data_IF_370844520331
#
_entry.id   IF_370844520331
#
_cell.length_a   1.000
_cell.length_b   1.000
_cell.length_c   1.000
_cell.angle_alpha   90.00
_cell.angle_beta   90.00
_cell.angle_gamma   90.00
#
_symmetry.space_group_name_H-M   'P 1'
#
loop_
_entity.id
_entity.type
_entity.pdbx_description
1 polymer ?
#
# COMPACT_ATOMS: atom_id res chain seq x y z
N UNK A 1 15.18 -30.93 67.71
CA UNK A 1 15.97 -30.73 66.53
C UNK A 1 15.60 -31.05 65.45
N UNK A 2 14.98 -32.39 65.11
CA UNK A 2 14.66 -32.80 63.86
C UNK A 2 13.11 -32.08 63.19
N UNK A 3 12.47 -32.34 63.72
CA UNK A 3 10.99 -31.61 63.49
C UNK A 3 11.20 -30.36 63.24
N UNK A 4 11.78 -29.50 63.39
CA UNK A 4 12.07 -28.20 63.54
C UNK A 4 12.42 -28.03 62.25
N UNK A 5 14.01 -28.80 61.48
CA UNK A 5 14.89 -28.55 60.23
C UNK A 5 13.53 -29.53 58.95
N UNK A 6 12.88 -30.54 59.34
CA UNK A 6 11.46 -31.25 58.47
C UNK A 6 10.99 -29.73 58.29
N UNK A 7 9.39 -29.24 59.08
CA UNK A 7 9.32 -28.09 58.64
C UNK A 7 9.73 -26.93 57.78
N UNK A 8 11.19 -26.31 58.36
CA UNK A 8 11.79 -25.76 57.03
C UNK A 8 12.01 -26.06 55.65
N UNK A 9 12.22 -27.71 56.16
CA UNK A 9 12.69 -27.77 54.77
C UNK A 9 11.26 -27.69 53.67
N UNK A 10 10.29 -27.68 54.55
CA UNK A 10 9.26 -28.73 53.71
C UNK A 10 8.46 -26.58 53.07
N UNK A 11 8.74 -25.90 53.91
CA UNK A 11 8.26 -24.47 53.56
C UNK A 11 9.19 -24.06 52.26
N UNK A 12 10.94 -24.57 52.43
CA UNK A 12 11.59 -23.90 51.34
C UNK A 12 10.96 -24.61 49.79
N UNK A 13 11.08 -26.06 50.06
CA UNK A 13 10.09 -26.88 49.12
C UNK A 13 8.70 -25.91 48.51
N UNK A 14 8.02 -25.56 49.47
CA UNK A 14 6.57 -25.24 48.72
C UNK A 14 6.81 -23.97 47.51
N UNK A 15 7.67 -23.04 48.75
CA UNK A 15 8.26 -21.65 48.15
C UNK A 15 9.11 -22.03 46.75
N UNK A 16 9.70 -22.82 46.18
CA UNK A 16 10.31 -22.85 45.16
C UNK A 16 9.48 -23.34 44.42
N UNK A 17 8.25 -24.67 44.50
CA UNK A 17 7.27 -24.98 44.09
C UNK A 17 6.75 -23.90 43.74
N UNK A 18 6.24 -22.98 44.69
CA UNK A 18 5.47 -21.67 43.75
C UNK A 18 6.02 -20.63 43.50
N UNK A 19 7.34 -20.55 43.08
CA UNK A 19 8.03 -19.50 42.50
C UNK A 19 8.31 -19.91 41.07
N UNK A 20 8.46 -21.45 40.94
CA UNK A 20 8.46 -22.56 39.72
C UNK A 20 7.01 -22.41 38.77
N UNK A 21 6.08 -22.66 39.29
CA UNK A 21 4.59 -22.51 38.92
C UNK A 21 4.54 -21.20 38.47
N UNK A 22 4.70 -19.99 39.21
CA UNK A 22 4.63 -18.33 38.89
C UNK A 22 5.89 -17.97 37.81
N UNK A 23 6.95 -18.78 37.38
CA UNK A 23 7.56 -18.49 36.57
C UNK A 23 7.55 -19.31 34.97
N UNK A 24 6.82 -20.81 35.17
CA UNK A 24 6.49 -21.92 34.74
C UNK A 24 4.68 -21.14 33.80
N UNK A 25 3.79 -21.15 34.74
CA UNK A 25 2.46 -20.69 34.18
C UNK A 25 2.35 -19.49 33.32
N UNK A 26 3.44 -18.57 32.50
CA UNK A 26 3.09 -17.75 31.80
C UNK A 26 2.47 -16.36 31.99
N UNK A 27 2.55 -16.51 33.20
CA UNK A 27 2.77 -14.90 34.22
C UNK A 27 3.25 -13.80 33.16
N UNK A 28 3.64 -14.32 32.12
CA UNK A 28 4.64 -12.83 31.56
C UNK A 28 3.42 -11.91 31.82
N UNK A 29 3.55 -11.01 32.95
CA UNK A 29 3.12 -9.65 32.56
C UNK A 29 2.78 -9.14 30.98
N UNK A 30 1.64 -9.70 30.24
CA UNK A 30 1.39 -8.72 29.51
C UNK A 30 1.68 -7.17 29.98
N UNK A 31 2.36 -6.36 29.51
CA UNK A 31 1.72 -4.87 29.99
C UNK A 31 0.41 -4.43 29.73
N UNK A 32 -0.72 -5.09 30.66
CA UNK A 32 -1.91 -4.46 30.80
C UNK A 32 -1.77 -2.48 30.89
N UNK A 33 -1.31 -2.01 30.14
CA UNK A 33 -1.18 -0.77 30.19
C UNK A 33 -2.14 0.05 29.71
N UNK A 34 -3.54 -0.13 30.24
CA UNK A 34 -4.35 0.58 29.95
C UNK A 34 -5.19 0.38 28.49
N UNK A 35 -6.11 -0.84 28.50
CA UNK A 35 -7.08 -0.87 27.05
C UNK A 35 -7.63 1.01 26.24
N UNK A 36 -8.01 1.21 27.60
CA UNK A 36 -8.82 3.02 27.74
C UNK A 36 -7.65 3.82 27.23
N UNK A 37 -6.56 4.24 27.86
CA UNK A 37 -5.68 5.36 27.32
C UNK A 37 -5.07 5.36 25.98
N UNK A 38 -5.26 3.70 25.45
CA UNK A 38 -4.76 3.20 24.16
C UNK A 38 -6.19 4.06 22.92
N UNK A 39 -7.23 4.01 23.44
CA UNK A 39 -8.28 3.79 22.29
C UNK A 39 -8.50 4.75 21.77
N UNK A 40 -8.41 6.05 22.16
CA UNK A 40 -8.29 7.62 21.51
C UNK A 40 -7.41 8.05 20.78
N UNK A 41 -6.02 7.00 21.00
CA UNK A 41 -4.53 7.46 20.14
C UNK A 41 -4.91 6.37 19.20
N UNK A 42 -5.76 5.95 18.81
CA UNK A 42 -5.86 4.39 18.04
C UNK A 42 -7.40 4.25 17.18
N UNK A 43 -8.10 5.71 16.99
CA UNK A 43 -9.27 5.71 16.11
C UNK A 43 -8.48 5.93 14.81
N UNK A 44 -9.24 5.90 13.45
CA UNK A 44 -8.76 6.19 12.53
C UNK A 44 -8.05 8.01 12.63
N UNK A 45 -7.36 8.28 12.06
CA UNK A 45 -6.95 9.74 11.92
C UNK A 45 -7.56 10.28 10.25
N UNK A 46 -8.62 10.44 10.96
CA UNK A 46 -9.08 10.73 8.69
C UNK A 46 -8.18 11.71 7.80
N UNK A 47 -7.83 12.50 8.32
CA UNK A 47 -6.94 13.28 7.45
C UNK A 47 -5.54 12.85 7.23
N UNK A 48 -5.15 11.64 8.01
CA UNK A 48 -4.02 10.94 7.38
C UNK A 48 -4.43 9.79 6.45
N UNK A 49 -5.56 9.42 6.25
CA UNK A 49 -6.11 8.38 5.40
C UNK A 49 -6.18 8.52 3.77
N UNK A 50 -5.55 9.91 4.13
CA UNK A 50 -5.53 10.52 2.18
C UNK A 50 -4.29 9.90 1.14
N UNK A 51 -4.96 9.65 -0.05
CA UNK A 51 -4.69 8.87 -0.69
C UNK A 51 -3.73 9.81 -1.37
N UNK A 52 -3.90 10.68 -1.85
CA UNK A 52 -3.12 12.14 -2.55
C UNK A 52 -2.58 11.66 -4.17
N UNK A 53 -4.09 11.68 -4.96
CA UNK A 53 -3.56 11.13 -6.40
C UNK A 53 -3.15 12.09 -6.88
N UNK A 54 -2.55 11.97 -8.36
CA UNK A 54 -1.95 13.07 -9.07
C UNK A 54 -3.08 13.63 -9.43
N UNK A 55 -2.66 14.84 -10.23
CA UNK A 55 -3.90 15.05 -11.30
C UNK A 55 -4.60 14.60 -12.53
N UNK A 56 -4.06 13.36 -12.44
CA UNK A 56 -4.03 12.25 -13.47
C UNK A 56 -5.78 11.50 -13.32
N UNK A 57 -5.98 11.76 -11.82
CA UNK A 57 -6.88 10.72 -11.22
C UNK A 57 -8.21 12.25 -11.30
N UNK A 58 -9.30 10.97 -12.27
CA UNK A 58 -10.30 12.02 -12.33
C UNK A 58 -11.23 12.50 -11.02
N UNK A 59 -11.17 13.69 -10.40
CA UNK A 59 -11.98 13.95 -9.41
C UNK A 59 -13.35 13.24 -9.23
N UNK A 60 -14.33 13.30 -9.92
CA UNK A 60 -15.29 11.93 -9.91
C UNK A 60 -14.91 10.46 -9.09
N UNK A 61 -13.75 10.03 -9.92
CA UNK A 61 -13.66 8.53 -9.82
C UNK A 61 -12.79 8.69 -7.84
N UNK A 62 -11.70 9.30 -7.59
CA UNK A 62 -12.14 9.44 -6.56
C UNK A 62 -12.31 9.98 -5.44
N UNK A 63 -13.27 10.82 -5.54
CA UNK A 63 -14.47 11.07 -4.97
C UNK A 63 -15.75 9.79 -4.47
N UNK A 64 -15.68 9.04 -5.41
CA UNK A 64 -16.34 7.45 -5.83
C UNK A 64 -16.29 6.70 -4.75
N UNK A 65 -14.61 6.89 -4.49
CA UNK A 65 -14.01 5.95 -3.72
C UNK A 65 -14.08 6.22 -1.96
N UNK A 66 -13.90 7.87 -1.99
CA UNK A 66 -14.14 8.69 -0.73
C UNK A 66 -15.58 8.10 -0.19
N UNK A 67 -16.56 8.19 -0.96
CA UNK A 67 -18.00 8.02 -0.65
C UNK A 67 -18.45 7.08 -0.62
N UNK A 68 -18.20 5.79 -1.07
CA UNK A 68 -18.05 4.24 -0.94
C UNK A 68 -17.05 4.01 0.85
N UNK A 69 -16.48 4.59 1.14
CA UNK A 69 -16.04 4.04 2.49
C UNK A 69 -16.72 4.47 3.38
N UNK A 70 -17.33 3.93 3.69
CA UNK A 70 -18.26 3.97 5.06
C UNK A 70 -17.52 3.96 6.45
N UNK A 71 -16.92 5.12 7.05
CA UNK A 71 -16.71 5.48 8.34
C UNK A 71 -16.80 4.18 9.31
N UNK A 72 -17.62 3.79 9.73
CA UNK A 72 -18.19 2.41 10.55
C UNK A 72 -17.42 1.36 10.30
N UNK A 73 -17.47 1.19 8.89
CA UNK A 73 -17.26 0.09 8.36
C UNK A 73 -15.39 0.06 8.53
N UNK A 74 -14.90 1.67 8.21
CA UNK A 74 -13.70 1.53 8.57
C UNK A 74 -12.94 0.99 9.89
N UNK A 75 -13.58 2.04 10.73
CA UNK A 75 -13.70 1.57 12.36
C UNK A 75 -13.66 0.41 12.50
N UNK A 76 -14.77 -0.37 12.64
CA UNK A 76 -14.22 -2.33 12.59
C UNK A 76 -13.74 -2.81 11.79
N UNK A 77 -13.13 -2.40 10.70
CA UNK A 77 -12.04 -3.13 9.96
C UNK A 77 -10.60 -2.76 10.62
N UNK A 78 -9.87 -1.49 11.16
CA UNK A 78 -8.53 -1.19 11.98
C UNK A 78 -9.26 -1.80 13.48
N UNK A 79 -9.82 -1.63 14.13
CA UNK A 79 -10.27 -2.77 15.32
C UNK A 79 -10.17 -3.86 15.70
N UNK A 80 -10.77 -4.56 14.25
CA UNK A 80 -10.31 -6.30 13.99
C UNK A 80 -8.62 -6.05 13.90
N UNK A 81 -7.97 -5.79 12.36
CA UNK A 81 -6.58 -5.68 11.95
C UNK A 81 -5.96 -5.43 13.27
N UNK A 82 -6.12 -4.62 14.01
CA UNK A 82 -5.23 -3.89 15.74
C UNK A 82 -5.33 -5.21 16.72
N UNK A 83 -5.94 -6.06 16.49
CA UNK A 83 -6.13 -7.56 17.74
C UNK A 83 -4.61 -8.34 17.43
N UNK A 84 -4.84 -8.46 15.54
CA UNK A 84 -3.26 -8.98 14.83
C UNK A 84 -1.98 -8.14 15.19
N UNK A 85 -2.38 -6.83 15.23
CA UNK A 85 -1.20 -5.99 15.61
C UNK A 85 -1.13 -4.65 16.62
N UNK A 86 -0.94 -5.70 17.39
CA UNK A 86 -1.27 -4.64 18.56
C UNK A 86 -0.44 -3.67 19.15
N UNK A 87 1.43 -3.81 18.66
CA UNK A 87 2.38 -3.16 18.62
C UNK A 87 2.31 -1.92 18.01
N UNK A 88 1.40 -1.96 16.75
CA UNK A 88 1.73 -0.91 15.74
C UNK A 88 0.76 0.46 16.43
N UNK A 89 1.92 1.45 15.97
CA UNK A 89 1.54 2.96 15.95
C UNK A 89 0.14 3.47 14.90
N UNK A 90 -0.84 3.64 15.48
CA UNK A 90 -1.92 4.24 14.29
C UNK A 90 -1.13 4.66 12.91
N UNK A 91 -0.08 5.75 12.90
CA UNK A 91 0.10 6.28 11.56
C UNK A 91 0.85 4.93 11.03
N UNK A 92 1.29 3.71 11.64
CA UNK A 92 1.42 2.75 10.37
C UNK A 92 0.33 1.64 10.14
N UNK A 93 -0.34 2.14 10.80
CA UNK A 93 -1.77 1.49 10.14
C UNK A 93 -2.44 2.65 9.21
N UNK A 94 -3.07 3.32 9.35
CA UNK A 94 -3.00 4.43 8.27
C UNK A 94 -2.29 4.68 7.60
N UNK A 95 -0.81 4.35 7.39
CA UNK A 95 -0.29 4.01 5.98
C UNK A 95 -0.39 2.63 5.20
N UNK A 96 -1.03 1.57 5.80
CA UNK A 96 -1.32 0.50 5.37
C UNK A 96 -2.92 0.74 4.47
N UNK A 97 -4.08 1.34 5.03
CA UNK A 97 -5.25 1.74 4.98
C UNK A 97 -4.63 2.67 3.60
N UNK A 98 -3.94 3.91 3.27
CA UNK A 98 -3.95 4.46 2.39
C UNK A 98 -3.07 3.78 1.31
N UNK A 99 -2.23 2.54 1.52
CA UNK A 99 -1.96 1.67 0.52
C UNK A 99 -3.21 0.41 0.00
N UNK A 100 -4.17 0.46 0.87
CA UNK A 100 -5.29 -0.37 0.51
C UNK A 100 -6.63 0.45 -0.60
N UNK A 101 -6.31 1.73 -0.56
CA UNK A 101 -7.06 2.47 -1.02
C UNK A 101 -6.60 2.93 -2.62
N UNK A 102 -5.18 3.07 -2.74
CA UNK A 102 -4.60 3.38 -3.19
C UNK A 102 -4.90 1.68 -4.27
N UNK A 103 -4.58 0.38 -3.36
CA UNK A 103 -4.77 -0.25 -4.32
C UNK A 103 -6.13 -0.33 -5.21
N UNK A 104 -7.26 -0.04 -4.75
CA UNK A 104 -9.14 0.07 -4.79
C UNK A 104 -8.80 0.55 -6.20
N UNK A 105 -8.49 2.19 -6.27
CA UNK A 105 -8.10 3.25 -7.43
C UNK A 105 -7.42 2.29 -8.36
N UNK A 106 -6.69 1.23 -8.30
CA UNK A 106 -5.81 0.73 -9.36
C UNK A 106 -6.83 -0.71 -9.91
N UNK A 107 -7.51 -1.51 -9.00
CA UNK A 107 -8.13 -2.26 -9.16
C UNK A 107 -9.41 -2.16 -10.00
N UNK A 108 -10.19 -0.70 -9.86
CA UNK A 108 -11.14 -0.30 -10.56
C UNK A 108 -10.64 0.35 -11.86
N UNK A 109 -9.45 0.34 -12.36
CA UNK A 109 -8.74 0.71 -13.17
C UNK A 109 -8.37 -0.13 -14.44
N UNK A 110 -7.51 -0.92 -14.05
CA UNK A 110 -6.62 -2.29 -14.54
C UNK A 110 -7.05 -3.47 -14.11
N UNK A 111 -7.16 -4.18 -15.52
CA UNK A 111 -7.02 -5.75 -15.37
C UNK A 111 -6.82 -6.65 -14.74
N UNK A 112 -5.58 -6.06 -14.41
CA UNK A 112 -4.42 -6.95 -13.47
C UNK A 112 -4.45 -6.14 -11.97
N UNK A 113 -4.98 -7.41 -11.46
CA UNK A 113 -5.15 -6.63 -10.02
C UNK A 113 -3.81 -6.90 -9.06
N UNK A 114 -2.73 -6.06 -9.26
CA UNK A 114 -1.76 -6.65 -8.50
C UNK A 114 -1.73 -6.19 -6.91
N UNK A 115 -1.32 -6.76 -5.75
CA UNK A 115 -1.03 -6.24 -4.73
C UNK A 115 0.10 -6.92 -4.21
N UNK A 116 1.48 -5.98 -4.32
CA UNK A 116 2.87 -6.58 -3.65
C UNK A 116 3.10 -6.38 -2.16
N UNK A 117 1.87 -6.11 -1.57
CA UNK A 117 2.36 -5.64 0.36
C UNK A 117 1.47 -6.70 0.98
N UNK A 118 2.40 -7.53 1.73
CA UNK A 118 1.43 -8.43 2.64
C UNK A 118 0.62 -8.05 3.84
N UNK A 119 0.87 -7.01 4.63
CA UNK A 119 0.19 -6.02 5.50
C UNK A 119 -1.31 -5.40 4.44
N UNK A 120 -0.60 -5.16 3.74
CA UNK A 120 -1.78 -4.32 3.05
C UNK A 120 -2.93 -5.28 2.38
N UNK A 121 -2.59 -6.71 1.83
CA UNK A 121 -3.33 -7.73 1.52
C UNK A 121 -3.94 -8.15 2.61
N UNK A 122 -3.42 -8.39 3.83
CA UNK A 122 -3.47 -8.80 5.25
C UNK A 122 -5.15 -8.16 5.78
N UNK A 123 -4.70 -6.07 5.61
CA UNK A 123 -5.83 -5.68 5.63
C UNK A 123 -7.06 -5.73 5.04
N UNK A 124 -6.73 -6.01 3.79
CA UNK A 124 -8.04 -6.12 2.99
C UNK A 124 -8.68 -7.86 2.97
N UNK A 125 -7.82 -8.70 3.40
CA UNK A 125 -8.68 -10.16 4.17
C UNK A 125 -9.48 -9.36 5.18
N UNK A 126 -8.74 -9.00 6.02
CA UNK A 126 -9.96 -7.90 7.41
C UNK A 126 -11.07 -7.68 6.79
N UNK A 127 -10.94 -6.81 6.01
CA UNK A 127 -11.70 -5.99 5.45
C UNK A 127 -13.20 -7.31 4.67
N UNK A 128 -12.71 -8.37 4.09
CA UNK A 128 -13.67 -8.88 3.68
C UNK A 128 -14.06 -9.91 4.65
N UNK A 129 -13.98 -9.92 6.03
CA UNK A 129 -14.64 -10.87 7.15
C UNK A 129 -15.88 -10.41 7.19
N UNK A 130 -15.95 -8.87 6.78
CA UNK A 130 -17.54 -8.13 7.31
C UNK A 130 -18.38 -7.85 5.82
N UNK A 131 -18.64 -9.19 5.57
CA UNK A 131 -19.14 -9.84 3.94
C UNK A 131 -20.55 -8.83 3.72
N UNK A 132 -21.20 -8.04 4.46
CA UNK A 132 -22.50 -7.09 3.83
C UNK A 132 -22.09 -5.63 3.69
N UNK A 133 -21.14 -4.94 4.28
CA UNK A 133 -20.54 -4.02 3.98
C UNK A 133 -19.32 -3.91 3.08
N UNK A 134 -18.47 -5.06 3.00
CA UNK A 134 -18.14 -5.46 1.66
C UNK A 134 -18.59 -5.11 0.54
N UNK A 135 -19.84 -6.22 0.15
CA UNK A 135 -20.44 -6.29 -0.54
C UNK A 135 -20.73 -4.43 -0.79
N UNK A 136 -21.48 -4.32 0.05
CA UNK A 136 -21.86 -2.59 -0.08
C UNK A 136 -20.83 -1.66 -0.64
N UNK A 137 -19.56 -1.76 -0.49
CA UNK A 137 -18.46 -0.86 -0.62
C UNK A 137 -18.26 -1.46 -1.92
N UNK A 138 -18.06 -2.88 -2.36
CA UNK A 138 -17.94 -3.15 -3.93
C UNK A 138 -18.77 -2.59 -4.54
N UNK A 139 -20.24 -2.61 -4.40
CA UNK A 139 -21.22 -1.94 -5.50
C UNK A 139 -21.12 -0.61 -5.17
N UNK A 140 -21.02 0.19 -4.21
CA UNK A 140 -20.33 1.73 -4.70
C UNK A 140 -19.44 2.18 -5.53
N UNK A 141 -18.56 1.31 -5.36
CA UNK A 141 -17.01 2.17 -5.73
C UNK A 141 -16.83 1.43 -7.27
N UNK A 142 -16.98 -0.13 -7.32
CA UNK A 142 -16.61 -0.79 -8.76
C UNK A 142 -18.14 -0.92 -9.33
N UNK A 143 -18.34 -1.21 -10.63
CA UNK A 143 -18.95 -2.21 -11.67
C UNK A 143 -19.13 -3.30 -11.37
N UNK A 144 -19.26 -3.64 -9.87
CA UNK A 144 -19.07 -5.23 -9.83
C UNK A 144 -18.65 -5.50 -8.46
N UNK A 145 -18.08 -6.72 -8.55
CA UNK A 145 -17.17 -7.31 -6.84
C UNK A 145 -15.49 -7.51 -7.36
N UNK A 146 -14.74 -6.92 -6.78
CA UNK A 146 -13.67 -7.55 -6.54
C UNK A 146 -13.35 -8.74 -6.04
N UNK A 147 -13.91 -9.81 -6.48
CA UNK A 147 -13.99 -11.55 -6.09
C UNK A 147 -12.61 -11.88 -6.42
N UNK A 148 -12.04 -11.65 -7.32
CA UNK A 148 -10.79 -12.40 -7.60
C UNK A 148 -9.73 -11.67 -6.72
N UNK A 149 -9.04 -12.96 -5.65
CA UNK A 149 -8.30 -12.63 -4.49
C UNK A 149 -6.62 -12.65 -4.88
N UNK A 150 -5.95 -11.43 -5.34
CA UNK A 150 -4.99 -11.36 -5.67
C UNK A 150 -3.66 -12.28 -5.22
N UNK A 151 -4.50 -12.85 -3.60
CA UNK A 151 -3.63 -13.95 -3.26
C UNK A 151 -3.94 -15.51 -3.67
N UNK A 152 -4.69 -15.79 -4.91
CA UNK A 152 -4.96 -17.25 -5.33
C UNK A 152 -3.82 -17.37 -6.65
N UNK A 153 -3.27 -16.25 -7.01
CA UNK A 153 -1.78 -16.08 -7.94
C UNK A 153 -0.83 -16.81 -7.17
N UNK A 154 -0.20 -17.96 -7.40
CA UNK A 154 1.21 -18.66 -6.87
C UNK A 154 2.46 -17.71 -7.25
N UNK A 155 3.05 -18.08 -8.38
CA UNK A 155 4.39 -17.08 -8.53
C UNK A 155 4.20 -15.64 -9.32
N UNK A 156 4.58 -14.83 -8.72
CA UNK A 156 4.80 -13.07 -9.19
C UNK A 156 5.57 -13.26 -10.33
N UNK A 157 5.26 -12.55 -11.12
CA UNK A 157 6.41 -12.33 -12.37
C UNK A 157 7.14 -10.85 -12.47
N UNK A 158 8.24 -10.94 -12.57
CA UNK A 158 9.03 -9.45 -12.48
C UNK A 158 8.24 -8.33 -13.09
N UNK A 159 7.63 -8.38 -14.71
CA UNK A 159 6.78 -7.89 -15.40
C UNK A 159 6.03 -7.23 -14.86
N UNK A 160 4.89 -8.00 -14.40
CA UNK A 160 3.74 -7.53 -13.10
C UNK A 160 4.11 -6.41 -12.15
N UNK A 161 5.50 -6.75 -11.36
CA UNK A 161 5.68 -5.93 -10.60
C UNK A 161 6.04 -4.36 -11.31
N UNK A 162 7.09 -4.57 -12.47
CA UNK A 162 7.33 -3.15 -13.25
C UNK A 162 6.48 -2.17 -13.48
N UNK A 163 5.35 -3.05 -14.30
CA UNK A 163 4.03 -2.22 -14.29
C UNK A 163 3.17 -2.04 -13.34
N UNK A 164 3.48 -2.09 -12.49
CA UNK A 164 2.32 -1.86 -11.13
C UNK A 164 3.35 -0.73 -10.71
N UNK A 165 5.14 -0.58 -10.68
CA UNK A 165 5.45 0.31 -10.56
C UNK A 165 4.92 1.58 -10.78
N UNK A 166 5.30 1.36 -12.57
CA UNK A 166 4.68 2.73 -13.56
C UNK A 166 3.23 2.69 -13.01
N UNK A 167 2.37 2.11 -12.81
CA UNK A 167 1.16 2.88 -12.72
C UNK A 167 0.81 3.58 -11.36
N UNK A 168 1.65 2.75 -10.26
CA UNK A 168 1.17 3.74 -8.89
C UNK A 168 2.27 4.64 -9.16
N UNK A 169 3.48 5.47 -9.61
CA UNK A 169 3.82 6.68 -9.96
C UNK A 169 3.23 7.57 -10.62
N UNK A 170 2.50 6.90 -11.42
CA UNK A 170 1.52 8.10 -12.19
C UNK A 170 0.55 8.30 -11.76
N UNK A 171 0.09 7.57 -11.04
CA UNK A 171 -1.46 8.29 -10.35
C UNK A 171 -1.78 8.43 -8.94
N UNK A 172 -0.31 8.08 -8.48
CA UNK A 172 -0.19 8.68 -6.54
C UNK A 172 1.06 9.58 -6.69
N UNK A 173 1.01 10.70 -6.02
CA UNK A 173 1.95 11.01 -5.04
C UNK A 173 3.03 10.12 -4.37
N UNK A 174 3.91 10.36 -4.68
CA UNK A 174 5.11 9.28 -3.54
C UNK A 174 5.57 10.42 -2.48
N UNK A 175 5.40 9.32 -1.24
CA UNK A 175 6.24 10.16 -0.05
C UNK A 175 7.37 9.14 -0.58
N UNK A 176 8.39 9.87 0.57
CA UNK A 176 9.76 8.93 0.84
C UNK A 176 9.54 7.83 1.64
N UNK A 177 8.23 7.42 2.20
CA UNK A 177 7.77 6.15 3.07
C UNK A 177 7.14 4.92 2.01
N UNK A 178 7.38 5.58 0.63
CA UNK A 178 6.93 4.70 -0.29
C UNK A 178 7.38 3.38 -0.43
N UNK A 179 8.77 3.34 -0.02
CA UNK A 179 9.75 1.88 -0.19
C UNK A 179 9.58 1.60 0.72
N UNK A 180 9.48 1.61 1.90
CA UNK A 180 9.25 0.80 2.89
C UNK A 180 7.43 -0.17 2.91
N UNK A 181 6.38 0.64 1.80
CA UNK A 181 5.39 -0.14 1.78
C UNK A 181 5.41 -0.87 0.96
N UNK A 182 6.09 -0.46 -0.32
CA UNK A 182 6.27 -1.14 -1.37
C UNK A 182 7.62 -1.75 -1.75
N UNK A 183 8.73 -1.70 -0.97
CA UNK A 183 9.85 -1.94 -1.53
C UNK A 183 10.82 -0.99 -2.51
N UNK A 184 11.93 -1.21 -2.69
CA UNK A 184 12.01 -0.45 -4.13
C UNK A 184 11.49 -0.27 -5.00
N UNK A 185 11.52 0.39 -5.96
CA UNK A 185 10.95 0.37 -7.25
C UNK A 185 12.30 -0.02 -8.22
N UNK A 186 12.03 -0.27 -9.27
CA UNK A 186 12.79 -0.40 -10.90
C UNK A 186 13.99 -1.77 -10.41
N UNK A 187 13.94 -2.64 -9.42
CA UNK A 187 14.38 -3.82 -9.08
C UNK A 187 14.45 -4.97 -10.49
N UNK A 188 13.56 -5.04 -10.83
CA UNK A 188 13.33 -5.76 -11.69
C UNK A 188 13.35 -5.23 -13.32
N UNK A 189 12.64 -4.03 -13.94
CA UNK A 189 13.04 -3.21 -14.97
C UNK A 189 12.44 -1.87 -14.35
N UNK A 190 12.97 -1.20 -15.54
CA UNK A 190 11.93 0.25 -15.63
C UNK A 190 10.58 0.68 -15.74
N UNK A 191 10.08 -0.54 -16.72
CA UNK A 191 8.73 0.14 -17.07
C UNK A 191 8.79 0.54 -18.25
N UNK A 192 9.73 0.31 -19.46
CA UNK A 192 10.05 1.39 -20.66
C UNK A 192 9.30 0.94 -21.52
N UNK A 193 9.38 -1.01 -21.21
CA UNK A 193 8.20 -1.79 -22.62
C UNK A 193 6.98 -1.24 -21.95
N UNK A 194 6.60 -1.31 -21.20
CA UNK A 194 5.01 -0.65 -20.37
C UNK A 194 4.10 0.65 -21.39
N UNK A 195 5.41 1.74 -21.04
CA UNK A 195 5.16 2.83 -21.37
C UNK A 195 5.50 3.73 -22.77
N UNK A 196 6.52 2.48 -23.75
CA UNK A 196 6.18 2.77 -25.01
C UNK A 196 5.42 1.62 -25.85
N UNK A 197 4.62 0.56 -25.34
CA UNK A 197 3.51 0.52 -25.49
C UNK A 197 2.27 1.09 -25.47
N UNK A 198 2.31 1.88 -24.99
CA UNK A 198 0.97 2.75 -24.78
C UNK A 198 1.77 4.07 -25.30
N UNK A 199 2.49 4.92 -25.63
CA UNK A 199 2.99 5.60 -26.65
C UNK A 199 2.71 5.35 -28.12
N UNK A 200 2.78 3.88 -28.15
CA UNK A 200 3.35 3.47 -29.83
C UNK A 200 1.93 2.82 -30.62
N UNK A 201 0.62 2.32 -29.67
CA UNK A 201 -0.90 2.08 -30.37
C UNK A 201 -1.69 2.93 -29.45
N UNK A 202 -2.77 3.01 -30.35
CA UNK A 202 -3.98 3.69 -30.24
C UNK A 202 -4.67 3.36 -28.95
N UNK A 203 -5.62 4.23 -28.58
CA UNK A 203 -6.08 4.16 -26.99
C UNK A 203 -7.22 3.07 -26.97
N UNK A 204 -7.63 2.43 -28.37
CA UNK A 204 -8.70 1.25 -27.60
C UNK A 204 -7.71 -0.15 -28.09
N UNK A 205 -6.96 -0.36 -28.69
CA UNK A 205 -6.14 -1.35 -28.76
C UNK A 205 -5.53 -1.57 -27.03
N UNK A 206 -4.80 -0.19 -26.35
CA UNK A 206 -4.57 -0.07 -25.10
C UNK A 206 -5.37 -0.06 -23.91
N UNK A 207 -6.65 -0.18 -24.27
CA UNK A 207 -8.09 -0.16 -23.55
C UNK A 207 -8.32 -1.82 -23.57
N UNK A 208 -7.85 -2.07 -25.06
CA UNK A 208 -7.98 -3.75 -24.85
C UNK A 208 -6.96 -4.69 -23.97
N UNK A 209 -6.34 -4.02 -23.65
CA UNK A 209 -4.57 -5.08 -23.20
C UNK A 209 -4.87 -4.69 -21.71
N UNK A 210 -4.92 -3.23 -21.48
CA UNK A 210 -4.72 -3.07 -19.87
C UNK A 210 -6.28 -2.89 -18.93
N UNK A 211 -7.30 -2.08 -19.63
CA UNK A 211 -8.65 -1.93 -19.01
C UNK A 211 -9.25 -3.31 -18.30
N UNK A 212 -9.72 -2.62 -16.63
CA UNK A 212 -11.01 -3.34 -16.54
C UNK A 212 -12.17 -3.68 -17.72
N UNK A 213 -12.40 -4.68 -17.14
CA UNK A 213 -13.28 -5.22 -18.11
C UNK A 213 -15.13 -4.64 -17.55
N UNK A 214 -15.11 -4.68 -16.36
CA UNK A 214 -16.33 -3.74 -15.59
C UNK A 214 -15.35 -2.40 -15.18
N UNK A 215 -15.95 -1.46 -15.90
CA UNK A 215 -15.19 -0.03 -15.27
C UNK A 215 -16.10 0.88 -15.11
N UNK A 216 -16.18 1.66 -14.59
CA UNK A 216 -16.94 3.00 -14.02
C UNK A 216 -16.36 3.77 -15.07
N UNK A 217 -17.45 4.84 -15.47
CA UNK A 217 -17.33 6.26 -16.01
C UNK A 217 -16.54 7.19 -16.27
N UNK A 218 -15.97 7.11 -14.75
CA UNK A 218 -14.97 8.04 -14.26
C UNK A 218 -13.89 7.28 -13.84
N UNK A 219 -13.79 6.12 -13.69
CA UNK A 219 -12.65 5.03 -13.83
C UNK A 219 -12.20 5.06 -15.40
N UNK A 220 -12.46 5.23 -16.32
CA UNK A 220 -12.40 4.86 -17.68
C UNK A 220 -11.67 6.13 -17.94
N UNK A 221 -12.38 7.67 -17.55
CA UNK A 221 -11.40 8.86 -17.46
C UNK A 221 -10.48 8.97 -17.25
N UNK A 222 -9.80 8.05 -15.53
CA UNK A 222 -8.74 8.50 -15.48
C UNK A 222 -7.77 7.41 -16.17
N UNK A 223 -8.39 6.62 -16.91
CA UNK A 223 -7.09 5.44 -17.76
C UNK A 223 -7.13 6.18 -19.12
N UNK A 224 -8.30 6.94 -19.69
CA UNK A 224 -7.65 8.12 -20.68
C UNK A 224 -6.95 9.17 -20.49
N UNK A 225 -6.63 9.46 -19.27
CA UNK A 225 -5.84 10.87 -18.37
C UNK A 225 -4.44 9.96 -18.60
N UNK A 226 -4.36 8.92 -17.86
CA UNK A 226 -3.08 8.12 -18.14
C UNK A 226 -2.44 7.78 -19.30
N UNK A 227 -3.52 7.42 -19.99
CA UNK A 227 -2.89 6.89 -21.56
C UNK A 227 -2.61 8.46 -21.95
N UNK A 228 -2.88 9.42 -22.59
CA UNK A 228 -2.46 10.76 -23.03
C UNK A 228 -1.49 11.49 -22.22
N UNK A 229 -1.21 11.42 -20.93
CA UNK A 229 -0.12 11.85 -20.01
C UNK A 229 0.87 10.95 -20.68
N UNK A 230 0.84 9.97 -20.68
CA UNK A 230 2.37 8.69 -21.22
C UNK A 230 2.84 9.43 -22.42
N UNK A 231 1.42 8.96 -23.51
CA UNK A 231 1.97 9.49 -24.60
C UNK A 231 2.48 11.04 -25.01
N UNK A 232 2.45 11.70 -24.47
CA UNK A 232 2.82 13.43 -24.11
C UNK A 232 3.79 13.15 -23.53
N UNK A 233 4.05 12.22 -22.37
CA UNK A 233 5.38 12.12 -21.56
C UNK A 233 6.43 11.81 -22.53
N UNK A 234 6.19 10.96 -23.62
CA UNK A 234 7.24 10.64 -24.15
C UNK A 234 7.38 11.15 -25.32
N UNK A 235 6.57 11.98 -25.77
CA UNK A 235 6.52 13.01 -26.96
C UNK A 235 7.00 14.40 -26.76
N UNK A 236 6.93 14.63 -25.34
CA UNK A 236 6.83 16.28 -25.07
C UNK A 236 9.15 16.43 -25.31
N UNK A 237 9.37 17.52 -25.42
CA UNK A 237 10.86 17.87 -25.32
C UNK A 237 10.87 18.35 -23.88
N UNK A 238 12.06 17.36 -23.29
CA UNK A 238 12.61 17.33 -21.93
C UNK A 238 12.34 18.99 -21.57
N UNK A 239 12.76 20.11 -21.86
CA UNK A 239 12.15 21.49 -21.61
C UNK A 239 11.10 22.42 -21.46
N UNK A 240 10.38 21.11 -21.73
CA UNK A 240 8.62 21.81 -21.82
C UNK A 240 8.31 20.61 -20.64
N UNK A 241 8.81 19.00 -20.59
CA UNK A 241 8.45 18.06 -19.34
C UNK A 241 9.22 18.99 -17.94
N UNK A 242 10.00 19.81 -18.04
CA UNK A 242 10.47 20.67 -16.60
C UNK A 242 9.43 22.03 -16.37
N UNK A 243 8.91 21.94 -17.30
CA UNK A 243 8.07 23.46 -17.52
C UNK A 243 6.55 22.99 -16.92
N UNK A 244 6.34 21.51 -16.99
CA UNK A 244 5.13 21.25 -16.36
C UNK A 244 5.59 21.60 -14.75
N UNK A 245 4.48 22.07 -14.32
CA UNK A 245 4.43 21.94 -12.64
C UNK A 245 4.37 20.72 -12.13
N UNK A 246 5.16 20.64 -11.20
CA UNK A 246 5.02 19.88 -9.90
C UNK A 246 3.83 19.92 -8.89
N UNK A 247 3.22 19.54 -8.36
CA UNK A 247 1.58 19.45 -7.17
C UNK A 247 2.96 18.59 -6.70
N UNK A 248 2.78 19.09 -5.20
CA UNK A 248 3.65 18.69 -3.64
C UNK A 248 2.18 19.58 -2.76
N UNK A 249 1.97 18.73 -2.67
CA UNK A 249 1.32 18.33 -0.94
C UNK A 249 1.79 17.85 0.20
N UNK A 250 1.45 18.35 1.42
CA UNK A 250 1.87 17.75 2.61
C UNK A 250 3.33 18.92 3.22
N UNK A 251 3.32 18.40 4.62
CA UNK A 251 4.59 19.15 5.15
C UNK A 251 5.55 17.78 5.48
N UNK A 252 6.62 18.23 5.98
CA UNK A 252 8.10 17.61 6.61
C UNK A 252 8.36 15.91 6.07
N UNK A 253 7.87 15.34 6.83
CA UNK A 253 7.84 13.74 6.71
C UNK A 253 6.96 13.17 5.98
N UNK A 254 5.89 13.78 6.02
CA UNK A 254 4.32 13.51 5.16
C UNK A 254 4.38 14.24 4.06
N UNK A 255 5.60 14.69 3.43
CA UNK A 255 5.44 15.43 1.90
C UNK A 255 5.45 14.36 0.84
N UNK A 256 4.65 14.28 0.00
CA UNK A 256 4.20 13.40 -1.26
C UNK A 256 4.19 14.53 -2.05
N UNK A 257 4.88 14.16 -3.60
CA UNK A 257 5.42 14.64 -4.70
C UNK A 257 5.08 13.82 -5.77
N UNK A 258 4.28 14.53 -6.87
CA UNK A 258 4.41 14.17 -8.37
C UNK A 258 5.64 13.79 -8.74
N UNK A 259 5.87 12.88 -9.09
CA UNK A 259 7.28 12.68 -9.91
C UNK A 259 7.24 11.90 -11.19
N UNK A 260 5.80 12.06 -11.81
CA UNK A 260 5.75 11.37 -12.85
C UNK A 260 6.72 11.79 -14.19
N UNK A 261 6.89 13.20 -14.20
CA UNK A 261 8.03 13.63 -14.82
C UNK A 261 9.54 13.58 -15.00
N UNK A 262 9.72 13.26 -13.48
CA UNK A 262 11.24 12.52 -12.79
C UNK A 262 11.38 11.37 -13.84
N UNK A 263 10.42 10.39 -13.40
CA UNK A 263 10.26 9.10 -14.46
C UNK A 263 10.34 9.29 -15.90
N UNK A 264 9.58 10.36 -16.40
CA UNK A 264 10.00 10.43 -18.06
C UNK A 264 11.45 10.85 -18.64
N UNK A 265 11.61 11.81 -17.72
CA UNK A 265 13.33 12.42 -17.34
C UNK A 265 14.08 11.43 -17.68
N UNK A 266 14.05 10.49 -16.87
CA UNK A 266 15.03 9.15 -16.27
C UNK A 266 15.05 8.39 -18.21
N UNK A 267 13.34 7.67 -17.84
CA UNK A 267 13.34 6.62 -18.78
C UNK A 267 14.25 6.89 -20.48
N UNK A 268 14.09 8.57 -20.72
CA UNK A 268 14.72 9.25 -21.77
C UNK A 268 15.82 8.72 -21.55
N UNK A 269 16.63 8.85 -20.77
CA UNK A 269 18.17 9.57 -20.59
C UNK A 269 18.55 11.06 -20.28
N UNK A 270 17.55 11.88 -20.60
CA UNK A 270 17.50 13.19 -20.35
C UNK A 270 17.54 13.72 -18.70
N UNK A 271 17.55 12.87 -17.79
CA UNK A 271 17.48 13.28 -16.13
C UNK A 271 18.52 13.50 -16.01
N UNK A 272 18.66 14.82 -15.12
CA UNK A 272 20.10 15.33 -14.72
C UNK A 272 20.49 14.29 -13.43
N UNK A 273 21.91 14.42 -13.10
CA UNK A 273 22.25 13.80 -11.72
C UNK A 273 21.57 14.51 -10.57
N UNK A 274 20.99 15.43 -10.11
CA UNK A 274 19.94 15.85 -9.14
C UNK A 274 18.32 15.15 -9.52
N UNK A 275 17.95 15.20 -10.64
CA UNK A 275 16.60 14.83 -10.67
C UNK A 275 16.71 13.45 -10.69
N UNK A 276 18.25 12.53 -10.95
CA UNK A 276 17.74 10.93 -10.67
C UNK A 276 18.42 11.32 -9.34
N UNK A 277 18.98 11.58 -8.53
CA UNK A 277 19.08 11.67 -6.80
C UNK A 277 17.25 11.75 -6.29
N UNK A 278 16.63 13.03 -6.94
CA UNK A 278 15.49 13.53 -6.28
C UNK A 278 14.67 12.17 -6.85
N UNK A 279 14.31 11.44 -7.71
CA UNK A 279 13.80 10.19 -8.33
C UNK A 279 13.94 9.33 -7.39
N UNK A 280 15.27 9.13 -7.17
CA UNK A 280 15.79 7.89 -6.23
C UNK A 280 15.29 8.01 -4.97
N UNK A 281 15.51 9.34 -4.27
CA UNK A 281 14.59 9.13 -2.87
C UNK A 281 13.16 8.98 -2.60
N UNK A 282 12.33 9.34 -3.63
CA UNK A 282 11.10 8.84 -3.55
C UNK A 282 10.48 7.40 -3.63
N UNK A 283 11.58 6.69 -5.11
CA UNK A 283 11.21 5.22 -5.25
C UNK A 283 12.43 4.63 -4.59
N UNK A 284 13.05 5.08 -3.70
CA UNK A 284 14.52 4.04 -2.77
C UNK A 284 15.24 3.84 -3.51
N UNK A 285 15.22 4.04 -4.80
CA UNK A 285 16.53 3.14 -5.90
C UNK A 285 17.59 3.25 -4.86
N UNK A 286 18.33 2.44 -4.58
CA UNK A 286 19.54 2.12 -4.01
C UNK A 286 19.67 2.14 -2.46
N UNK A 287 18.24 2.28 -2.04
CA UNK A 287 18.24 2.25 -0.39
C UNK A 287 18.56 0.92 0.01
N UNK A 288 18.74 -0.22 -0.16
CA UNK A 288 18.75 -1.67 -0.05
C UNK A 288 17.13 -1.99 0.77
N UNK A 289 16.01 -1.39 0.88
CA UNK A 289 14.82 -1.60 0.34
C UNK A 289 14.27 -2.92 -0.08
N UNK A 290 14.23 -3.58 0.71
CA UNK A 290 13.86 -4.91 -0.53
C UNK A 290 12.05 -5.20 -0.12
N UNK A 291 11.09 -4.76 -1.49
CA UNK A 291 10.27 -5.48 -1.13
C UNK A 291 10.22 -6.60 -0.36
N UNK A 292 9.23 -6.62 0.93
CA UNK A 292 9.19 -8.11 2.16
C UNK A 292 8.09 -8.92 1.28
N UNK A 293 8.68 -9.66 0.17
CA UNK A 293 8.19 -10.56 -0.72
C UNK A 293 7.96 -11.53 -0.09
N UNK A 294 7.56 -11.72 1.16
CA UNK A 294 7.57 -12.67 1.82
C UNK A 294 6.08 -12.87 2.18
N UNK A 295 5.13 -11.93 1.09
CA UNK A 295 3.76 -11.84 0.23
C UNK A 295 3.92 -12.70 -0.47
N UNK A 296 3.66 -14.28 -0.35
CA UNK A 296 2.50 -14.76 -1.19
C UNK A 296 3.64 -14.68 -2.96
N UNK A 297 4.75 -16.07 -3.14
CA UNK A 297 5.28 -16.47 -4.13
C UNK A 297 6.73 -15.77 -4.22
N UNK A 298 7.29 -16.98 -4.91
CA UNK A 298 8.64 -16.39 -4.96
C UNK A 298 8.67 -15.64 -6.23
N UNK A 299 8.99 -14.13 -6.22
CA UNK A 299 9.53 -13.29 -7.47
C UNK A 299 10.33 -13.99 -7.95
N UNK A 300 10.33 -14.67 -9.60
CA UNK A 300 11.64 -15.43 -10.55
C UNK A 300 12.13 -13.76 -11.31
N UNK A 301 13.41 -13.68 -11.10
CA UNK A 301 14.38 -12.70 -11.58
C UNK A 301 14.53 -13.52 -12.89
N UNK A 302 14.32 -12.97 -14.11
CA UNK A 302 14.75 -13.04 -15.72
C UNK A 302 16.05 -12.99 -15.03
#
# INVERSE_FOLDING_TARGET
>A
MDQFMTIISIIVAIALVGIAIFYNTGARKRPMQNADRHKEQLKLEWDTLKVRPTSLVDEEHYKRLEDALDRSYLEKINNAFRQENYDWSQNKINTQFRGLFRFFLLASIFRSKELFDKDVHRLWEVMRQFEEEYKDFCRRFFDGEITEDASERGERHAEERERFEIKYLMLFQLGERTPQIWGEFFQYGDGKDFVEFISTHDLDCVKQEYMAENITPDAERTFENLYHHISWGMEAAADELRAHKKDTEGEGEDMDEDINILYFLYIRGEATDEELKELSRFTGKGSGYYATNESFGKLQKK
#
